data_IF_887614274984
#
_entry.id   IF_887614274984
#
_cell.length_a   1.000
_cell.length_b   1.000
_cell.length_c   1.000
_cell.angle_alpha   90.00
_cell.angle_beta   90.00
_cell.angle_gamma   90.00
#
_symmetry.space_group_name_H-M   'P 1'
#
loop_
_entity.id
_entity.type
_entity.pdbx_description
1 polymer ?
#
# COMPACT_ATOMS: atom_id res chain seq x y z
N UNK A 1 5.02 -3.81 11.24
CA UNK A 1 4.87 -4.84 11.66
C UNK A 1 2.87 -4.63 11.22
N UNK A 2 2.52 -6.22 10.49
CA UNK A 2 1.16 -5.83 10.34
C UNK A 2 0.54 -7.47 10.38
N UNK A 3 -0.54 -7.36 11.00
CA UNK A 3 -1.42 -8.96 11.46
C UNK A 3 -1.95 -9.82 10.37
N UNK A 4 -1.98 -10.92 10.55
CA UNK A 4 -2.66 -12.25 9.65
C UNK A 4 -3.63 -11.62 9.00
N UNK A 5 -4.36 -11.30 9.77
CA UNK A 5 -6.14 -10.57 8.94
C UNK A 5 -5.55 -9.56 8.09
N UNK A 6 -4.42 -8.70 7.98
CA UNK A 6 -4.03 -7.84 7.29
C UNK A 6 -3.01 -8.18 6.70
N UNK A 7 -2.80 -8.97 6.33
CA UNK A 7 -1.44 -9.45 5.03
C UNK A 7 -2.43 -9.42 3.85
N UNK A 8 -3.16 -10.29 3.70
CA UNK A 8 -4.20 -10.13 2.50
C UNK A 8 -4.76 -8.42 1.72
N UNK A 9 -4.39 -7.55 2.64
CA UNK A 9 -4.46 -6.09 2.44
C UNK A 9 -3.12 -5.36 1.92
N UNK A 10 -1.94 -6.48 2.23
CA UNK A 10 -0.44 -5.19 1.39
C UNK A 10 -0.41 -5.61 0.00
N UNK A 11 -0.35 -4.65 -0.42
CA UNK A 11 0.84 -4.60 -1.96
C UNK A 11 1.09 -5.62 -2.04
N UNK A 12 1.09 -6.99 -3.11
CA UNK A 12 2.30 -7.03 -3.84
C UNK A 12 3.39 -6.52 -4.00
N UNK A 13 4.57 -6.76 -3.37
CA UNK A 13 5.66 -5.97 -3.76
C UNK A 13 5.63 -6.07 -6.23
N UNK A 14 6.35 -5.09 -6.72
CA UNK A 14 6.03 -4.73 -7.96
C UNK A 14 6.70 -6.12 -8.87
N UNK A 15 7.59 -7.04 -8.36
CA UNK A 15 8.10 -8.35 -9.15
C UNK A 15 7.62 -9.44 -8.18
N UNK A 16 6.74 -9.92 -7.65
CA UNK A 16 6.67 -11.62 -7.43
C UNK A 16 6.12 -12.57 -9.03
N UNK A 17 5.99 -11.82 -9.85
CA UNK A 17 5.24 -12.47 -11.31
C UNK A 17 6.15 -12.56 -12.06
N UNK A 18 6.29 -13.42 -13.31
CA UNK A 18 7.45 -13.74 -14.10
C UNK A 18 6.70 -12.65 -15.39
N UNK A 19 7.93 -11.97 -16.03
CA UNK A 19 7.01 -11.03 -16.96
C UNK A 19 6.22 -11.59 -18.21
N UNK A 20 5.40 -10.73 -18.02
CA UNK A 20 3.57 -11.33 -19.01
C UNK A 20 2.53 -11.47 -18.57
N UNK A 21 2.66 -12.53 -17.46
CA UNK A 21 0.85 -12.92 -16.95
C UNK A 21 0.27 -12.35 -16.20
N UNK A 22 -0.81 -11.95 -17.26
CA UNK A 22 -2.10 -10.89 -16.94
C UNK A 22 -1.67 -9.66 -17.37
N UNK A 23 -1.08 -9.23 -18.59
CA UNK A 23 -0.65 -8.36 -19.17
C UNK A 23 -1.96 -7.74 -20.06
N UNK A 24 -2.90 -7.26 -20.36
CA UNK A 24 -3.98 -6.27 -21.19
C UNK A 24 -3.40 -5.71 -22.19
N UNK A 25 -1.94 -5.25 -21.97
CA UNK A 25 -1.35 -4.83 -22.92
C UNK A 25 -1.14 -5.11 -24.50
N UNK A 26 -1.07 -6.43 -24.70
CA UNK A 26 -0.28 -6.74 -25.31
C UNK A 26 -0.48 -6.45 -27.15
N UNK A 27 -1.89 -5.99 -27.25
CA UNK A 27 -2.88 -5.63 -28.63
C UNK A 27 -3.77 -4.49 -27.98
N UNK A 28 -3.79 -4.09 -28.76
CA UNK A 28 -4.33 -2.62 -29.47
C UNK A 28 -5.42 -3.15 -29.43
N UNK A 29 -6.62 -1.83 -28.94
CA UNK A 29 -8.21 -2.88 -29.41
C UNK A 29 -8.81 -3.79 -28.63
N UNK A 30 -8.33 -4.87 -27.60
CA UNK A 30 -8.78 -5.78 -26.84
C UNK A 30 -8.61 -5.54 -25.64
N UNK A 31 -9.55 -5.05 -24.80
CA UNK A 31 -10.00 -5.66 -22.81
C UNK A 31 -9.00 -4.00 -22.20
N UNK A 32 -7.92 -4.08 -22.43
CA UNK A 32 -7.25 -3.00 -21.34
C UNK A 32 -6.74 -1.26 -22.70
N UNK A 33 -6.38 -1.59 -23.79
CA UNK A 33 -6.42 -0.65 -24.33
C UNK A 33 -7.53 0.25 -25.62
N UNK A 34 -8.31 1.11 -24.99
CA UNK A 34 -9.38 1.90 -25.91
C UNK A 34 -8.50 2.27 -26.66
N UNK A 35 -8.39 2.58 -28.21
CA UNK A 35 -8.19 3.37 -29.55
C UNK A 35 -9.43 4.31 -29.19
N UNK A 36 -8.24 5.90 -29.22
CA UNK A 36 -9.05 7.00 -29.19
C UNK A 36 -9.14 7.51 -27.99
N UNK A 37 -8.96 7.13 -26.67
CA UNK A 37 -9.58 7.87 -25.23
C UNK A 37 -8.34 8.49 -24.95
N UNK A 38 -8.64 10.11 -24.82
CA UNK A 38 -7.73 11.15 -23.90
C UNK A 38 -7.26 10.27 -22.69
N UNK A 39 -6.47 10.13 -22.26
CA UNK A 39 -5.49 9.60 -21.57
C UNK A 39 -5.91 10.10 -19.81
N UNK A 40 -5.41 11.44 -20.18
CA UNK A 40 -6.15 12.73 -19.08
C UNK A 40 -6.94 12.19 -18.68
N UNK A 41 -8.16 11.78 -19.11
CA UNK A 41 -9.50 12.13 -18.78
C UNK A 41 -10.00 10.93 -18.96
N UNK A 42 -9.68 9.84 -18.63
CA UNK A 42 -9.36 8.45 -18.54
C UNK A 42 -10.11 8.37 -17.05
N UNK A 43 -11.38 7.15 -16.53
CA UNK A 43 -11.32 7.03 -15.17
C UNK A 43 -10.28 5.90 -14.66
N UNK A 44 -9.18 5.36 -15.37
CA UNK A 44 -8.00 4.58 -14.40
C UNK A 44 -7.24 6.47 -14.40
N UNK A 45 -7.08 6.75 -15.39
CA UNK A 45 -6.02 7.97 -14.71
C UNK A 45 -6.89 9.02 -13.27
N UNK A 46 -8.17 9.06 -13.37
CA UNK A 46 -8.60 9.64 -12.49
C UNK A 46 -8.73 8.80 -10.96
N UNK A 47 -8.71 7.66 -11.11
CA UNK A 47 -8.98 6.79 -10.20
C UNK A 47 -7.08 6.25 -9.49
N UNK A 48 -6.27 6.61 -10.63
CA UNK A 48 -4.74 6.53 -10.33
C UNK A 48 -4.31 7.87 -10.68
N UNK A 49 -4.65 9.37 -10.24
CA UNK A 49 -3.45 10.07 -10.66
C UNK A 49 -2.90 10.64 -9.28
N UNK A 50 -3.46 10.49 -8.28
CA UNK A 50 -3.23 10.76 -6.86
C UNK A 50 -2.93 9.08 -5.82
N UNK A 51 -2.09 8.18 -6.02
CA UNK A 51 -0.89 7.89 -4.90
C UNK A 51 -0.30 6.95 -4.75
N UNK A 52 1.23 8.08 -4.78
CA UNK A 52 2.69 7.52 -4.50
C UNK A 52 2.82 7.69 -2.92
N UNK A 53 1.92 6.84 -1.94
CA UNK A 53 1.95 6.54 -0.67
C UNK A 53 1.37 7.94 0.37
N UNK A 54 0.48 8.58 -0.16
CA UNK A 54 -0.59 9.86 0.22
C UNK A 54 -0.80 9.65 1.75
N UNK A 55 -0.92 8.24 2.30
CA UNK A 55 -1.12 8.41 3.52
C UNK A 55 -0.28 8.70 4.69
N UNK A 56 -0.92 9.53 5.72
CA UNK A 56 0.17 10.09 6.67
C UNK A 56 -0.17 9.17 7.81
N UNK A 57 0.65 8.66 8.90
CA UNK A 57 0.69 8.23 10.18
C UNK A 57 -0.15 9.03 10.98
N UNK A 58 -0.97 8.25 11.68
CA UNK A 58 -1.65 9.30 12.52
C UNK A 58 -1.14 9.56 14.24
N UNK A 59 0.20 9.19 14.47
CA UNK A 59 0.72 9.05 15.07
C UNK A 59 1.82 10.24 15.09
N UNK A 60 2.66 10.33 13.61
CA UNK A 60 3.92 11.57 13.72
C UNK A 60 3.67 11.71 12.75
N UNK A 61 2.54 12.00 11.82
CA UNK A 61 1.74 12.66 10.57
C UNK A 61 3.36 12.79 9.36
N UNK A 62 4.27 11.43 9.95
CA UNK A 62 5.12 11.11 8.54
C UNK A 62 4.52 10.33 7.53
N UNK A 63 4.88 10.32 5.99
CA UNK A 63 4.21 9.94 5.07
C UNK A 63 4.81 8.38 5.55
N UNK A 64 3.76 7.48 5.06
CA UNK A 64 3.08 6.20 5.41
C UNK A 64 4.05 5.25 3.72
N UNK A 65 4.62 4.45 3.94
CA UNK A 65 5.45 3.75 2.85
C UNK A 65 4.10 2.41 2.35
N UNK A 66 3.47 1.82 2.87
CA UNK A 66 2.10 1.17 2.46
C UNK A 66 0.86 1.66 2.02
N UNK A 67 0.32 1.72 0.85
CA UNK A 67 -0.67 1.66 0.47
C UNK A 67 -2.04 1.50 1.54
N UNK A 68 -2.91 2.13 2.09
CA UNK A 68 -3.68 1.95 2.98
C UNK A 68 -3.52 1.63 4.51
N UNK A 69 -1.90 2.21 4.72
CA UNK A 69 -1.54 2.04 6.18
C UNK A 69 -1.62 3.44 7.16
N UNK A 70 -2.40 3.13 8.09
CA UNK A 70 -2.91 4.29 9.29
C UNK A 70 -1.75 4.72 10.01
N UNK A 71 -0.17 3.92 10.29
CA UNK A 71 0.87 4.05 11.07
C UNK A 71 1.63 3.88 9.92
N UNK A 72 2.83 4.56 10.74
CA UNK A 72 4.29 4.05 10.05
C UNK A 72 5.01 3.06 10.80
N UNK A 73 5.63 2.38 10.23
CA UNK A 73 6.68 1.00 10.67
C UNK A 73 7.11 1.22 11.83
N UNK A 74 7.84 2.66 11.93
CA UNK A 74 8.26 3.09 13.53
C UNK A 74 7.33 2.82 14.64
N UNK A 75 6.43 3.50 14.16
CA UNK A 75 5.61 3.94 15.48
C UNK A 75 4.64 2.92 15.44
N UNK A 76 4.68 1.84 14.46
CA UNK A 76 3.29 0.27 14.61
C UNK A 76 4.98 -0.18 15.71
N UNK A 77 5.61 -0.20 15.12
CA UNK A 77 6.86 -1.56 15.91
C UNK A 77 6.54 -0.66 17.40
N UNK A 78 7.24 0.66 17.83
CA UNK A 78 7.55 1.20 18.77
C UNK A 78 6.57 0.70 19.78
N UNK A 79 4.71 0.82 19.44
CA UNK A 79 3.84 0.94 20.03
C UNK A 79 3.31 -1.04 19.99
N UNK A 80 4.19 -1.50 19.27
CA UNK A 80 3.40 -2.78 19.21
C UNK A 80 2.01 -3.21 18.64
N UNK A 81 1.74 -2.22 17.42
CA UNK A 81 0.82 -2.11 16.88
C UNK A 81 0.53 -2.56 15.52
N UNK A 82 -0.53 -2.97 14.92
CA UNK A 82 -0.54 -3.24 13.33
C UNK A 82 -0.82 -2.01 12.63
N UNK A 83 0.04 -1.84 11.65
CA UNK A 83 0.43 -0.28 10.55
C UNK A 83 -1.28 -0.07 10.13
N UNK A 84 -2.04 -1.34 9.76
CA UNK A 84 -3.41 -0.65 8.82
C UNK A 84 -4.30 -0.77 9.92
N UNK A 85 -4.35 -1.80 11.17
CA UNK A 85 -5.50 -2.04 11.66
C UNK A 85 -5.57 -0.87 12.83
N UNK A 86 -4.32 -0.67 13.66
CA UNK A 86 -4.34 -0.85 14.77
C UNK A 86 -4.43 -1.12 16.15
N UNK A 87 -4.89 -2.58 15.95
CA UNK A 87 -4.74 -3.95 17.16
C UNK A 87 -3.56 -3.80 17.27
N UNK A 88 -3.50 -4.32 18.73
CA UNK A 88 -2.20 -4.67 19.46
C UNK A 88 -1.77 -5.70 18.84
N UNK A 89 -0.92 -6.04 18.50
CA UNK A 89 0.02 -7.21 17.80
C UNK A 89 0.90 -7.99 19.22
N UNK A 90 1.64 -6.91 19.79
CA UNK A 90 2.38 -7.28 20.64
C UNK A 90 2.11 -6.42 22.20
N UNK A 91 2.39 -6.64 23.17
CA UNK A 91 2.25 -5.87 24.01
C UNK A 91 3.88 -5.84 24.49
N UNK A 92 3.85 -4.26 24.56
CA UNK A 92 5.18 -3.51 24.51
C UNK A 92 5.24 -3.07 26.04
N UNK A 93 4.48 -3.26 27.22
CA UNK A 93 4.91 -2.82 28.17
C UNK A 93 6.24 -3.20 29.13
N UNK A 94 6.62 -4.14 29.04
CA UNK A 94 7.57 -4.47 29.22
C UNK A 94 9.33 -4.50 28.24
N UNK A 95 9.02 -4.14 27.21
CA UNK A 95 10.16 -3.62 25.82
C UNK A 95 10.49 -2.37 25.12
N UNK A 96 11.39 -2.15 25.51
CA UNK A 96 11.95 -0.71 25.17
C UNK A 96 12.15 -1.03 23.68
N UNK A 97 11.07 -1.37 22.39
CA UNK A 97 10.92 -0.85 20.96
C UNK A 97 11.93 0.05 20.86
N UNK A 98 12.73 0.51 20.41
CA UNK A 98 13.62 1.63 19.64
C UNK A 98 13.51 1.40 18.29
N UNK A 99 13.55 2.39 17.37
CA UNK A 99 13.42 2.60 15.90
C UNK A 99 14.42 3.44 15.59
N UNK A 100 15.61 3.31 14.60
CA UNK A 100 16.92 4.13 14.36
C UNK A 100 16.45 5.30 13.95
#
# INVERSE_FOLDING_TARGET
>A
MVCKKCEKKLIAVAAPDTWKEGSNNAVAGSSGRKINQNKLLSKSAKANRFNPLEGKCKLCKNRVHQTKANYCQDCAYKKGICAICGKQVLDTTNYKQSSK
#
